data_IF_445107212842
#
_entry.id   IF_445107212842
#
_cell.length_a   1.000
_cell.length_b   1.000
_cell.length_c   1.000
_cell.angle_alpha   90.00
_cell.angle_beta   90.00
_cell.angle_gamma   90.00
#
_symmetry.space_group_name_H-M   'P 1'
#
loop_
_entity.id
_entity.type
_entity.pdbx_description
1 polymer ?
#
# COMPACT_ATOMS: atom_id res chain seq x y z
N UNK A 1 -2.62 12.63 -17.13
CA UNK A 1 -2.61 12.98 -15.48
C UNK A 1 -3.54 10.97 -15.62
N UNK A 2 -2.72 10.40 -15.41
CA UNK A 2 -2.71 9.20 -14.34
C UNK A 2 -3.26 9.42 -13.47
N UNK A 3 -4.89 8.56 -13.14
CA UNK A 3 -5.85 8.69 -11.89
C UNK A 3 -5.00 8.03 -11.16
N UNK A 4 -4.78 8.21 -9.72
CA UNK A 4 -4.47 7.35 -8.76
C UNK A 4 -4.44 5.99 -8.74
N UNK A 5 -6.10 5.62 -9.21
CA UNK A 5 -6.34 4.46 -8.84
C UNK A 5 -5.58 3.61 -10.08
N UNK A 6 -5.12 4.19 -10.94
CA UNK A 6 -4.18 2.96 -12.52
C UNK A 6 -2.62 3.62 -11.68
N UNK A 7 -2.25 4.17 -11.10
CA UNK A 7 -0.63 4.03 -10.61
C UNK A 7 -1.00 2.77 -9.46
N UNK A 8 -1.84 3.38 -8.42
CA UNK A 8 -1.94 1.67 -7.14
C UNK A 8 -2.10 0.43 -7.85
N UNK A 9 -2.86 0.38 -9.24
CA UNK A 9 -2.61 -0.63 -9.72
C UNK A 9 -1.90 -1.29 -10.26
N UNK A 10 -1.36 -0.60 -11.51
CA UNK A 10 0.22 -0.89 -12.47
C UNK A 10 1.43 -0.93 -10.85
N UNK A 11 1.07 -0.28 -9.63
CA UNK A 11 2.25 -0.74 -8.54
C UNK A 11 2.09 -2.22 -7.78
N UNK A 12 0.64 -2.33 -7.79
CA UNK A 12 0.22 -3.36 -7.19
C UNK A 12 1.31 -4.91 -8.27
N UNK A 13 0.88 -4.87 -9.55
CA UNK A 13 1.04 -5.67 -10.61
C UNK A 13 2.87 -5.52 -10.21
N UNK A 14 3.21 -4.59 -10.36
CA UNK A 14 4.48 -4.86 -10.68
C UNK A 14 5.51 -5.51 -8.77
N UNK A 15 4.41 -5.10 -7.82
CA UNK A 15 5.18 -5.52 -6.58
C UNK A 15 4.69 -7.16 -6.90
N UNK A 16 4.16 -8.06 -7.39
CA UNK A 16 3.47 -9.59 -7.41
C UNK A 16 3.94 -9.98 -8.68
N UNK A 17 4.61 -9.27 -10.15
CA UNK A 17 5.49 -10.24 -10.99
C UNK A 17 7.08 -10.55 -10.17
N UNK A 18 7.17 -11.66 -10.33
CA UNK A 18 8.19 -12.34 -10.23
C UNK A 18 9.68 -11.86 -10.93
N UNK A 19 9.76 -11.18 -12.28
CA UNK A 19 10.78 -10.55 -13.02
C UNK A 19 10.66 -9.01 -12.73
N UNK A 20 10.01 -8.60 -11.98
CA UNK A 20 10.30 -7.06 -11.44
C UNK A 20 10.86 -7.30 -10.03
N UNK A 21 12.04 -6.71 -9.94
CA UNK A 21 12.58 -6.42 -8.55
C UNK A 21 12.00 -5.50 -7.93
N UNK A 22 11.95 -5.45 -6.64
CA UNK A 22 11.18 -4.73 -5.58
C UNK A 22 11.55 -3.19 -5.37
N UNK A 23 13.32 -3.46 -5.17
CA UNK A 23 13.61 -2.08 -5.51
C UNK A 23 13.29 -1.30 -6.55
N UNK A 24 13.06 -1.89 -7.70
CA UNK A 24 12.84 -0.48 -8.55
C UNK A 24 11.23 0.05 -8.46
N UNK A 25 10.67 -0.97 -7.81
CA UNK A 25 9.41 -0.94 -7.75
C UNK A 25 9.15 0.34 -6.59
N UNK A 26 9.96 0.16 -5.65
CA UNK A 26 10.07 1.08 -4.71
C UNK A 26 10.52 2.45 -5.33
N UNK A 27 11.80 1.97 -5.47
CA UNK A 27 12.29 3.90 -6.48
C UNK A 27 11.06 4.38 -7.24
N UNK A 28 10.20 3.66 -7.93
CA UNK A 28 9.17 4.12 -8.70
C UNK A 28 7.93 4.83 -8.19
N UNK A 29 7.69 4.21 -7.36
CA UNK A 29 6.54 4.05 -7.00
C UNK A 29 5.94 5.04 -5.65
N UNK A 30 6.95 4.85 -4.41
CA UNK A 30 6.73 5.26 -2.90
C UNK A 30 8.02 6.21 -2.71
N UNK A 31 7.40 7.01 -2.06
CA UNK A 31 8.40 8.74 -1.19
C UNK A 31 8.28 7.71 -0.05
N UNK A 32 10.15 7.78 0.04
CA UNK A 32 10.57 7.36 0.95
C UNK A 32 11.68 7.95 1.74
N UNK A 33 12.11 7.98 3.01
CA UNK A 33 13.69 8.36 3.38
C UNK A 33 14.75 7.12 3.55
N UNK A 34 16.03 7.14 3.05
CA UNK A 34 16.93 6.08 2.81
C UNK A 34 16.85 4.96 3.78
N UNK A 35 16.07 5.25 5.52
CA UNK A 35 15.72 4.30 6.11
C UNK A 35 14.01 3.53 5.60
N UNK A 36 13.30 4.37 5.02
CA UNK A 36 12.04 3.74 4.79
C UNK A 36 11.70 3.00 3.62
N UNK A 37 13.33 3.37 2.92
CA UNK A 37 13.27 2.31 1.91
C UNK A 37 13.19 1.30 1.78
N UNK A 38 14.07 0.25 2.70
CA UNK A 38 14.52 -1.00 3.02
C UNK A 38 13.54 -1.67 3.92
N UNK A 39 12.42 -0.77 4.61
CA UNK A 39 11.20 -1.23 5.75
C UNK A 39 10.15 -1.45 4.47
N UNK A 40 9.90 -0.39 3.09
CA UNK A 40 9.52 -1.14 2.12
C UNK A 40 9.20 -1.74 1.86
N UNK A 41 10.64 -2.03 0.91
CA UNK A 41 11.04 -3.09 0.16
C UNK A 41 10.80 -5.24 1.10
N UNK A 42 11.17 -4.80 2.54
CA UNK A 42 10.25 -6.04 3.48
C UNK A 42 9.28 -6.04 3.75
N UNK A 43 7.98 -5.34 3.71
CA UNK A 43 6.77 -5.44 3.48
C UNK A 43 6.00 -5.57 2.12
N UNK A 44 6.99 -4.71 0.78
CA UNK A 44 6.49 -5.97 -0.47
C UNK A 44 7.00 -6.84 -0.75
N UNK A 45 7.70 -7.19 -0.06
CA UNK A 45 8.02 -9.10 -0.28
C UNK A 45 7.65 -9.66 0.75
N UNK A 46 7.11 -9.31 1.69
CA UNK A 46 5.89 -9.94 2.47
C UNK A 46 4.80 -10.28 1.85
N UNK A 47 4.33 -8.67 1.16
CA UNK A 47 2.95 -9.06 0.45
C UNK A 47 2.93 -10.13 -0.84
N UNK A 48 4.17 -10.14 -1.74
CA UNK A 48 4.77 -10.77 -2.81
C UNK A 48 4.67 -12.65 -2.12
N UNK A 49 5.18 -12.87 -1.25
CA UNK A 49 5.23 -14.02 -0.60
C UNK A 49 3.68 -14.38 -0.18
N UNK A 50 2.73 -13.55 0.37
CA UNK A 50 1.57 -13.84 0.40
C UNK A 50 0.99 -14.35 -0.23
N UNK A 51 0.60 -13.30 -1.56
CA UNK A 51 0.15 -13.53 -2.64
C UNK A 51 0.19 -15.26 -3.52
N UNK A 52 1.37 -15.00 -3.44
CA UNK A 52 2.24 -16.45 -3.63
C UNK A 52 1.48 -17.39 -3.48
N UNK A 53 0.88 -17.20 -2.04
CA UNK A 53 0.57 -18.60 -1.52
C UNK A 53 -1.21 -18.99 -2.27
N UNK A 54 -2.06 -17.56 -2.24
CA UNK A 54 -3.31 -18.02 -2.69
C UNK A 54 -3.31 -16.30 -3.87
N UNK A 55 -2.84 -16.75 -5.26
CA UNK A 55 -3.44 -15.41 -6.16
C UNK A 55 -4.55 -14.84 -6.87
N UNK A 56 -4.64 -13.90 -6.51
CA UNK A 56 -6.15 -13.44 -6.60
C UNK A 56 -6.55 -12.38 -7.99
N UNK A 57 -7.67 -11.82 -7.80
CA UNK A 57 -7.86 -10.54 -8.65
C UNK A 57 -7.42 -9.20 -7.96
N UNK A 58 -6.63 -8.82 -8.49
CA UNK A 58 -5.83 -7.09 -7.72
C UNK A 58 -6.89 -6.34 -8.05
N UNK A 59 -7.63 -5.50 -7.23
CA UNK A 59 -8.52 -4.36 -7.60
C UNK A 59 -8.06 -3.34 -6.66
N UNK A 60 -8.14 -2.16 -6.94
CA UNK A 60 -8.13 -0.93 -6.55
C UNK A 60 -9.43 -0.36 -5.79
N UNK A 61 -9.85 0.68 -4.73
CA UNK A 61 -11.00 0.80 -4.74
C UNK A 61 -10.80 2.23 -3.27
N UNK A 62 -11.94 3.32 -3.49
CA UNK A 62 -11.59 3.99 -2.26
C UNK A 62 -12.57 3.88 -0.93
N UNK A 63 -12.06 4.05 0.19
CA UNK A 63 -13.01 3.48 1.23
C UNK A 63 -14.41 3.56 0.94
N UNK A 64 -14.85 4.61 0.26
CA UNK A 64 -16.21 4.52 0.11
C UNK A 64 -16.92 3.47 -0.92
N UNK A 65 -15.92 3.06 -2.33
CA UNK A 65 -16.40 2.03 -3.04
C UNK A 65 -16.17 0.49 -2.28
N UNK A 66 -15.40 0.66 -1.15
CA UNK A 66 -15.49 -1.05 -0.40
C UNK A 66 -16.68 -0.83 0.72
N UNK A 67 -17.29 0.22 1.02
CA UNK A 67 -17.98 -0.16 2.04
C UNK A 67 -19.03 -0.41 1.69
N UNK A 68 -19.71 -1.77 1.87
CA UNK A 68 -20.76 -2.66 2.16
C UNK A 68 -21.77 -2.52 2.96
N UNK A 69 -20.96 -2.13 4.22
CA UNK A 69 -21.30 -2.02 5.75
C UNK A 69 -20.35 -1.25 6.77
N UNK A 70 -20.80 0.14 6.71
CA UNK A 70 -20.68 1.14 8.14
C UNK A 70 -19.56 1.03 8.92
N UNK A 71 -18.62 0.43 8.55
CA UNK A 71 -17.04 0.82 9.14
C UNK A 71 -16.35 1.72 9.10
N UNK A 72 -16.82 3.15 9.53
CA UNK A 72 -15.81 4.29 9.10
C UNK A 72 -14.81 4.11 9.84
N UNK A 73 -13.82 3.54 8.80
CA UNK A 73 -12.36 4.16 9.88
C UNK A 73 -12.42 5.48 9.47
N UNK A 74 -12.00 6.29 10.58
CA UNK A 74 -11.64 7.26 11.13
C UNK A 74 -9.96 7.47 10.81
N UNK A 75 -9.58 7.46 9.84
CA UNK A 75 -7.79 8.11 9.98
C UNK A 75 -7.37 9.41 9.61
N UNK A 76 -6.96 10.39 10.20
CA UNK A 76 -6.64 11.62 10.37
C UNK A 76 -5.59 11.48 8.88
N UNK A 77 -6.16 11.84 7.93
CA UNK A 77 -4.95 12.15 6.80
C UNK A 77 -4.47 13.64 6.59
N UNK A 78 -2.66 13.82 6.53
CA UNK A 78 -2.21 14.90 6.27
C UNK A 78 -3.26 15.60 5.42
N UNK A 79 -3.21 16.88 5.61
CA UNK A 79 -4.02 17.59 4.07
C UNK A 79 -3.28 17.47 2.85
N UNK A 80 -4.38 16.89 2.02
CA UNK A 80 -4.13 16.66 0.37
C UNK A 80 -3.65 14.76 0.25
N UNK A 81 -3.15 14.17 1.26
CA UNK A 81 -3.67 13.14 1.63
C UNK A 81 -5.03 12.12 0.78
N UNK A 82 -4.63 10.99 -0.35
CA UNK A 82 -5.77 9.71 -0.45
C UNK A 82 -5.74 8.83 -0.14
N UNK A 83 -6.77 8.32 0.67
CA UNK A 83 -6.58 7.02 1.15
C UNK A 83 -7.40 5.64 0.08
N UNK A 84 -6.47 4.58 -0.43
CA UNK A 84 -7.05 3.94 -1.17
C UNK A 84 -6.67 2.33 -0.53
N UNK A 85 -7.73 1.26 -1.06
CA UNK A 85 -6.88 0.00 -0.56
C UNK A 85 -6.82 -0.97 -2.13
N UNK A 86 -5.88 -1.52 -1.96
CA UNK A 86 -5.61 -2.44 -3.01
C UNK A 86 -5.81 -3.88 -2.29
N UNK A 87 -6.79 -4.91 -2.87
CA UNK A 87 -6.95 -5.77 -2.78
C UNK A 87 -6.58 -6.92 -3.54
N UNK A 88 -5.07 -7.78 -3.04
CA UNK A 88 -4.34 -8.03 -3.46
C UNK A 88 -5.03 -9.74 -4.06
N UNK A 89 -5.89 -10.32 -2.82
CA UNK A 89 -6.49 -11.23 -2.99
C UNK A 89 -7.78 -11.55 -1.75
N UNK A 90 -8.38 -12.37 -1.60
CA UNK A 90 -9.54 -12.26 -0.37
C UNK A 90 -9.18 -12.38 0.84
N UNK A 91 -8.19 -12.27 1.36
CA UNK A 91 -7.30 -12.47 2.52
C UNK A 91 -6.51 -11.55 2.44
N UNK A 92 -5.66 -10.35 1.74
CA UNK A 92 -4.78 -9.57 1.52
C UNK A 92 -5.37 -8.27 1.26
N UNK A 93 -5.57 -7.43 1.85
CA UNK A 93 -6.44 -5.72 1.60
C UNK A 93 -5.62 -4.87 2.16
N UNK A 94 -4.96 -4.25 1.64
CA UNK A 94 -3.74 -3.38 2.21
C UNK A 94 -4.43 -2.04 2.06
N UNK A 95 -4.29 -1.14 2.95
CA UNK A 95 -4.23 0.76 3.51
C UNK A 95 -3.32 1.49 2.59
N UNK A 96 -2.92 2.14 1.47
CA UNK A 96 -2.38 2.87 0.56
C UNK A 96 -2.80 4.32 0.91
N UNK A 97 -1.68 5.19 1.12
CA UNK A 97 -1.56 6.59 0.98
C UNK A 97 -1.53 7.20 -0.34
N UNK A 98 -1.48 7.73 -0.89
CA UNK A 98 -1.28 8.83 -2.37
C UNK A 98 -0.99 10.44 -2.04
N UNK A 99 -0.29 10.76 -1.92
CA UNK A 99 -0.06 12.37 -2.36
C UNK A 99 -0.66 13.04 -3.61
N UNK A 100 -0.11 14.42 -3.82
CA UNK A 100 -0.76 15.34 -4.88
C UNK A 100 0.14 15.18 -5.85
N UNK A 101 1.62 14.76 -5.45
CA UNK A 101 2.29 14.15 -6.75
C UNK A 101 2.10 12.78 -7.36
N UNK A 102 1.16 11.93 -6.64
CA UNK A 102 0.69 10.79 -6.83
C UNK A 102 1.86 9.71 -6.99
N UNK A 103 2.48 9.99 -5.61
CA UNK A 103 3.40 9.19 -4.87
C UNK A 103 2.97 7.99 -3.42
N UNK A 104 3.51 6.98 -3.44
CA UNK A 104 2.78 6.16 -2.28
C UNK A 104 3.57 6.87 -1.24
N UNK A 105 2.99 7.08 -0.01
CA UNK A 105 3.68 8.01 1.26
C UNK A 105 3.47 6.97 2.32
N UNK A 106 2.69 6.37 2.60
CA UNK A 106 2.49 5.04 3.63
C UNK A 106 2.40 3.59 3.53
N UNK A 107 3.28 2.68 3.34
CA UNK A 107 2.84 1.48 3.04
C UNK A 107 2.44 0.49 4.29
N UNK A 108 2.16 0.98 5.95
CA UNK A 108 1.77 0.28 6.62
C UNK A 108 1.11 1.10 7.43
N UNK A 109 -0.24 1.09 8.15
CA UNK A 109 -0.73 1.51 9.58
C UNK A 109 -1.55 0.31 10.05
N UNK A 110 -0.53 -0.33 10.50
CA UNK A 110 -1.51 -2.37 11.33
C UNK A 110 -2.04 -1.79 12.89
N UNK A 111 -2.59 -1.35 12.57
CA UNK A 111 -3.61 -1.05 14.41
C UNK A 111 -3.35 -2.70 14.77
N UNK A 112 -3.25 -2.59 15.76
CA UNK A 112 -3.16 -4.06 16.70
C UNK A 112 -4.36 -4.86 16.75
N UNK A 113 -3.94 -6.30 16.23
CA UNK A 113 -4.79 -7.12 17.16
C UNK A 113 -3.49 -8.37 17.04
N UNK A 114 -3.20 -8.71 18.29
CA UNK A 114 -1.98 -10.08 18.18
C UNK A 114 -1.07 -9.65 17.68
N UNK A 115 0.00 -9.57 17.72
CA UNK A 115 1.36 -9.94 17.12
C UNK A 115 2.25 -9.53 16.34
N UNK A 116 2.34 -8.01 15.97
CA UNK A 116 3.47 -8.05 14.85
C UNK A 116 3.39 -6.21 15.21
N UNK A 117 4.63 -5.45 15.91
CA UNK A 117 4.28 -4.30 15.96
C UNK A 117 5.70 -4.31 14.47
N UNK A 118 5.12 -3.48 13.79
CA UNK A 118 5.50 -2.39 12.79
C UNK A 118 5.40 -0.70 12.99
N UNK A 119 6.47 -0.34 13.62
CA UNK A 119 6.53 1.02 14.09
C UNK A 119 6.28 2.45 12.55
N UNK A 120 5.70 3.24 12.96
CA UNK A 120 5.51 4.38 12.12
C UNK A 120 6.55 5.05 11.40
N UNK A 121 7.01 4.39 9.77
CA UNK A 121 8.20 4.97 9.45
C UNK A 121 8.09 6.24 8.56
N UNK A 122 7.15 7.26 9.65
CA UNK A 122 7.21 8.53 9.33
C UNK A 122 8.15 9.49 9.42
N UNK A 123 8.35 9.66 8.40
CA UNK A 123 9.72 11.02 8.82
C UNK A 123 8.63 11.97 8.77
N UNK A 124 8.70 12.91 9.79
CA UNK A 124 8.50 14.00 9.87
C UNK A 124 9.69 14.84 9.22
N UNK A 125 9.35 15.16 7.88
CA UNK A 125 10.16 16.32 7.19
C UNK A 125 9.81 17.68 8.60
#
# INVERSE_FOLDING_TARGET
>A
MQSDKKLLKDFAYEVVDDSVKLEDVVEKYVKYTAEGKKMSQFVLNSIKDEYKKTPGQIVVYTPEEGNKKGTKFKMDLKEKEKLYYIKFNKNLILPFFVDNDSKIVVLLYITKGDGGTLSNARSDE
#
